data_IF_923431301554
#
_entry.id   IF_923431301554
#
_cell.length_a   1.000
_cell.length_b   1.000
_cell.length_c   1.000
_cell.angle_alpha   90.00
_cell.angle_beta   90.00
_cell.angle_gamma   90.00
#
_symmetry.space_group_name_H-M   'P 1'
#
loop_
_entity.id
_entity.type
_entity.pdbx_description
1 polymer ?
#
# COMPACT_ATOMS: atom_id res chain seq x y z
N UNK A 1 -3.44 -6.01 14.19
CA UNK A 1 -4.11 -7.15 13.38
C UNK A 1 -3.37 -8.43 13.88
N UNK A 2 -3.81 -9.35 14.55
CA UNK A 2 -3.30 -10.12 15.54
C UNK A 2 -3.02 -11.43 14.63
N UNK A 3 -3.41 -11.51 13.18
CA UNK A 3 -2.95 -12.52 12.72
C UNK A 3 -2.21 -12.51 11.30
N UNK A 4 -1.46 -11.73 11.66
CA UNK A 4 -0.08 -11.46 10.73
C UNK A 4 1.29 -12.37 11.51
N UNK A 5 1.70 -13.09 11.11
CA UNK A 5 3.23 -13.84 11.76
C UNK A 5 4.41 -13.47 10.40
N UNK A 6 5.38 -13.21 11.63
CA UNK A 6 6.57 -12.99 10.59
C UNK A 6 6.59 -11.34 10.18
N UNK A 7 6.86 -11.93 8.76
CA UNK A 7 6.77 -10.68 7.66
C UNK A 7 5.49 -10.22 7.65
N UNK A 8 5.47 -8.22 7.86
CA UNK A 8 4.55 -7.65 7.57
C UNK A 8 5.23 -6.29 7.18
N UNK A 9 4.50 -5.90 6.17
CA UNK A 9 5.24 -4.84 4.78
C UNK A 9 3.88 -3.57 4.25
N UNK A 10 4.51 -2.44 4.51
CA UNK A 10 3.47 -1.30 4.52
C UNK A 10 4.48 -0.36 3.29
N UNK A 11 3.55 0.20 2.26
CA UNK A 11 4.09 1.10 1.16
C UNK A 11 3.07 2.21 1.29
N UNK A 12 3.69 3.71 1.59
CA UNK A 12 3.33 4.57 2.07
C UNK A 12 4.05 5.85 0.73
N UNK A 13 2.88 6.49 0.36
CA UNK A 13 3.55 7.83 -0.49
C UNK A 13 4.16 8.54 0.54
N UNK A 14 4.89 9.19 -0.52
CA UNK A 14 6.39 10.01 0.15
C UNK A 14 5.36 11.35 0.36
N UNK A 15 3.88 11.71 0.17
CA UNK A 15 3.53 13.24 0.49
C UNK A 15 3.46 13.22 2.27
N UNK A 16 3.70 14.43 2.90
CA UNK A 16 3.66 14.74 4.22
C UNK A 16 2.18 14.47 5.24
N UNK A 17 0.95 13.91 4.38
CA UNK A 17 -0.03 13.69 4.58
C UNK A 17 -0.10 12.44 5.60
N UNK A 18 -0.37 12.95 6.49
CA UNK A 18 -0.53 11.42 7.67
C UNK A 18 -1.53 10.30 7.39
N UNK A 19 -1.12 9.43 7.37
CA UNK A 19 -2.23 7.88 6.89
C UNK A 19 -2.23 7.55 5.33
N UNK A 20 -1.15 8.02 4.62
CA UNK A 20 -0.49 7.79 3.17
C UNK A 20 -0.31 6.25 2.85
N UNK A 21 -0.89 5.10 4.04
CA UNK A 21 -0.64 3.81 3.53
C UNK A 21 -1.50 3.19 2.21
N UNK A 22 -0.62 3.07 1.06
CA UNK A 22 -1.15 2.70 -0.27
C UNK A 22 -1.58 0.97 -0.14
N UNK A 23 -0.70 0.59 -0.25
CA UNK A 23 -0.24 -0.81 -0.02
C UNK A 23 -0.08 -1.39 1.20
N UNK A 24 -0.75 -2.83 1.72
CA UNK A 24 -0.14 -3.39 3.29
C UNK A 24 -0.25 -4.40 3.30
N UNK A 25 0.64 -5.06 3.51
CA UNK A 25 0.39 -6.77 3.53
C UNK A 25 1.66 -7.93 4.50
N UNK A 26 1.46 -8.92 4.55
CA UNK A 26 2.36 -9.44 5.43
C UNK A 26 1.74 -11.27 5.19
N UNK A 27 2.47 -12.24 6.09
CA UNK A 27 2.27 -13.23 6.02
C UNK A 27 1.29 -13.45 6.99
N UNK A 28 0.27 -14.31 7.09
CA UNK A 28 -0.94 -14.77 7.62
C UNK A 28 -1.52 -15.88 7.84
N UNK A 29 -0.14 -17.21 8.13
CA UNK A 29 -0.80 -18.31 8.41
C UNK A 29 -1.80 -18.72 8.95
N UNK A 30 -1.88 -17.83 10.67
CA UNK A 30 -2.71 -18.00 11.52
C UNK A 30 -4.14 -17.60 10.70
N UNK A 31 -5.02 -17.08 9.77
CA UNK A 31 -6.11 -16.89 9.12
C UNK A 31 -6.32 -18.42 8.27
N UNK A 32 -5.60 -18.40 7.35
CA UNK A 32 -6.16 -20.27 7.09
C UNK A 32 -5.91 -21.01 7.77
N UNK A 33 -5.38 -21.31 8.82
CA UNK A 33 -5.71 -22.23 10.23
C UNK A 33 -7.28 -21.91 10.72
N UNK A 34 -7.87 -20.88 10.69
CA UNK A 34 -8.96 -20.33 11.15
C UNK A 34 -10.22 -20.80 10.31
N UNK A 35 -9.74 -20.73 9.03
CA UNK A 35 -10.61 -20.98 8.09
C UNK A 35 -10.62 -22.80 7.32
N UNK A 36 -9.02 -23.51 7.44
CA UNK A 36 -9.00 -24.57 6.89
C UNK A 36 -8.37 -25.70 8.06
N UNK A 37 -8.39 -25.24 9.23
CA UNK A 37 -8.13 -26.03 10.37
C UNK A 37 -6.82 -26.83 10.35
N UNK A 38 -5.85 -26.40 9.44
CA UNK A 38 -4.84 -26.93 8.64
C UNK A 38 -4.10 -25.17 8.76
N UNK A 39 -2.75 -26.04 8.66
CA UNK A 39 -1.87 -25.04 8.54
C UNK A 39 -0.86 -25.12 7.42
N UNK A 40 -1.64 -23.89 6.55
CA UNK A 40 -1.49 -23.55 5.41
C UNK A 40 -0.14 -22.19 5.52
N UNK A 41 1.13 -22.37 5.16
CA UNK A 41 1.54 -21.20 5.08
C UNK A 41 1.27 -19.95 4.27
N UNK A 42 1.04 -18.68 4.47
CA UNK A 42 0.06 -17.68 3.42
C UNK A 42 0.61 -16.54 3.75
N UNK A 43 0.86 -15.94 2.35
CA UNK A 43 1.82 -14.85 2.45
C UNK A 43 0.67 -13.68 0.73
N UNK A 44 0.59 -12.41 1.43
CA UNK A 44 -0.40 -11.92 0.31
C UNK A 44 -0.37 -10.31 1.18
N UNK A 45 -0.91 -9.41 0.30
CA UNK A 45 -1.07 -7.83 0.36
C UNK A 45 -2.35 -7.16 -0.10
N UNK A 46 -2.96 -5.85 0.39
CA UNK A 46 -4.21 -5.34 0.08
C UNK A 46 -3.70 -3.86 -0.31
N UNK A 47 -4.24 -3.25 -1.52
CA UNK A 47 -3.76 -2.18 -2.55
C UNK A 47 -5.55 -1.00 -2.08
N UNK A 48 -5.22 -0.16 -1.26
CA UNK A 48 -6.31 0.77 -1.82
C UNK A 48 -6.92 1.22 -3.26
N UNK A 49 -7.13 0.80 -4.19
CA UNK A 49 -7.09 1.06 -5.65
C UNK A 49 -7.27 3.20 -5.95
N UNK A 50 -8.63 3.30 -4.72
CA UNK A 50 -9.01 5.06 -5.09
C UNK A 50 -8.03 5.52 -4.55
N UNK A 51 -6.69 5.57 -3.11
CA UNK A 51 -5.80 5.95 -3.09
C UNK A 51 -4.70 5.87 -4.07
N UNK A 52 -4.42 4.79 -4.59
CA UNK A 52 -3.81 4.66 -5.85
C UNK A 52 -3.64 5.60 -6.74
N UNK A 53 -5.28 5.36 -7.20
CA UNK A 53 -5.65 6.76 -8.05
C UNK A 53 -5.36 7.97 -8.02
N UNK A 54 -5.04 8.25 -6.45
CA UNK A 54 -5.58 9.81 -5.94
C UNK A 54 -3.92 9.97 -5.89
N UNK A 55 -2.93 8.84 -5.49
CA UNK A 55 -1.17 9.33 -5.89
C UNK A 55 -0.95 9.45 -7.58
N UNK A 56 -1.65 8.58 -8.05
CA UNK A 56 -0.91 9.07 -9.82
C UNK A 56 -2.03 10.31 -10.32
N UNK A 57 -2.70 10.88 -10.01
CA UNK A 57 -3.20 12.07 -10.43
C UNK A 57 -2.55 13.16 -9.56
N UNK A 58 -2.04 13.33 -8.61
CA UNK A 58 -2.11 13.68 -8.15
C UNK A 58 0.55 13.93 -8.31
N UNK A 59 0.85 13.12 -8.46
CA UNK A 59 2.27 13.02 -9.45
C UNK A 59 2.09 13.46 -10.80
N UNK A 60 0.91 13.23 -11.13
CA UNK A 60 0.80 14.16 -12.93
C UNK A 60 0.77 15.38 -12.62
N UNK A 61 -0.19 15.89 -11.30
CA UNK A 61 -0.46 17.16 -11.56
C UNK A 61 0.98 18.10 -11.24
N UNK A 62 1.47 17.45 -10.09
CA UNK A 62 3.24 18.02 -9.75
C UNK A 62 3.98 17.59 -10.82
N UNK A 63 3.87 16.86 -11.71
CA UNK A 63 4.78 17.19 -13.11
C UNK A 63 4.86 17.96 -14.10
N UNK A 64 3.60 18.34 -13.90
CA UNK A 64 3.01 19.49 -15.24
C UNK A 64 2.75 20.69 -14.43
N UNK A 65 2.98 21.06 -13.27
CA UNK A 65 3.66 22.70 -12.60
C UNK A 65 4.68 22.80 -12.51
N UNK A 66 5.81 21.83 -12.38
CA UNK A 66 7.19 22.08 -12.95
C UNK A 66 7.60 22.11 -14.31
N UNK A 67 6.96 21.66 -15.48
CA UNK A 67 7.31 22.50 -16.63
C UNK A 67 6.78 23.38 -17.15
N UNK A 68 5.80 24.16 -16.66
CA UNK A 68 5.43 25.66 -16.64
C UNK A 68 6.34 26.88 -16.21
N UNK A 69 7.80 26.53 -15.19
CA UNK A 69 8.25 27.42 -14.94
C UNK A 69 9.43 27.39 -15.58
N UNK A 70 9.75 26.95 -16.97
CA UNK A 70 10.66 26.75 -17.90
C UNK A 70 10.28 27.71 -19.27
N UNK A 71 10.14 28.70 -18.99
CA UNK A 71 10.60 29.99 -19.69
C UNK A 71 11.27 30.76 -19.81
N UNK A 72 12.28 31.54 -20.62
CA UNK A 72 13.64 32.27 -20.00
C UNK A 72 12.68 33.77 -20.38
#
# INVERSE_FOLDING_TARGET
MDYYNDIVFEIKSRDDHTQNTICAGGRYDGLMSIISNKEVPAIGFAIGIERLINEINTSIFNKNKNQSILFP
#
